data_IF_473406643831
#
_entry.id   IF_473406643831
#
_cell.length_a   1.000
_cell.length_b   1.000
_cell.length_c   1.000
_cell.angle_alpha   90.00
_cell.angle_beta   90.00
_cell.angle_gamma   90.00
#
_symmetry.space_group_name_H-M   'P 1'
#
loop_
_entity.id
_entity.type
_entity.pdbx_description
1 polymer ?
#
# COMPACT_ATOMS: atom_id res chain seq x y z
N UNK A 1 6.16 -5.13 -13.20
CA UNK A 1 6.57 -5.86 -11.56
C UNK A 1 7.64 -5.89 -11.33
N UNK A 2 8.31 -5.41 -10.04
CA UNK A 2 9.60 -5.08 -9.77
C UNK A 2 9.91 -6.29 -9.26
N UNK A 3 11.59 -7.18 -9.55
CA UNK A 3 11.72 -8.31 -9.38
C UNK A 3 12.78 -8.15 -8.27
N UNK A 4 13.94 -6.80 -8.31
CA UNK A 4 14.69 -6.88 -7.60
C UNK A 4 15.37 -5.49 -6.47
N UNK A 5 15.45 -5.73 -5.68
CA UNK A 5 15.50 -3.77 -4.60
C UNK A 5 17.05 -4.39 -4.05
N UNK A 6 17.59 -3.18 -4.43
CA UNK A 6 18.99 -3.06 -3.25
C UNK A 6 19.08 -1.98 -2.85
N UNK A 7 18.68 -1.99 -1.43
CA UNK A 7 19.28 -1.06 -0.66
C UNK A 7 20.91 -0.83 0.14
N UNK A 8 21.26 0.64 0.09
CA UNK A 8 22.58 0.66 0.58
C UNK A 8 22.53 1.87 1.33
N UNK A 9 23.11 1.71 2.52
CA UNK A 9 22.86 2.61 3.54
C UNK A 9 21.90 3.21 4.09
N UNK A 10 20.83 2.07 4.06
CA UNK A 10 19.60 2.44 4.42
C UNK A 10 18.91 2.28 5.74
N UNK A 11 18.99 2.78 6.45
CA UNK A 11 18.40 2.56 8.19
C UNK A 11 18.83 1.09 8.59
N UNK A 12 18.51 -0.03 8.58
CA UNK A 12 19.21 -1.09 8.96
C UNK A 12 19.88 -2.14 8.27
N UNK A 13 19.93 -1.21 6.73
CA UNK A 13 20.75 -2.08 5.69
C UNK A 13 22.49 -1.50 5.14
N UNK A 14 23.18 -1.92 5.33
CA UNK A 14 24.63 -1.24 4.97
C UNK A 14 24.29 -1.90 3.44
N UNK A 15 24.02 -3.03 2.95
CA UNK A 15 24.03 -3.34 1.51
C UNK A 15 22.95 -4.77 1.59
N UNK A 16 21.92 -4.64 1.12
CA UNK A 16 21.20 -5.87 1.36
C UNK A 16 20.48 -5.70 -0.79
N UNK A 17 20.41 -6.85 -0.92
CA UNK A 17 19.43 -7.20 -2.13
C UNK A 17 18.55 -8.06 -1.72
N UNK A 18 17.43 -7.86 -2.18
CA UNK A 18 15.67 -8.47 -1.95
C UNK A 18 15.51 -9.25 -3.38
N UNK A 19 14.94 -10.14 -3.54
CA UNK A 19 14.22 -10.47 -4.29
C UNK A 19 12.79 -10.60 -4.19
N UNK A 20 11.75 -10.19 -5.25
CA UNK A 20 10.69 -9.84 -4.95
C UNK A 20 10.06 -11.24 -5.94
N UNK A 21 9.22 -12.26 -5.87
CA UNK A 21 8.23 -13.02 -6.40
C UNK A 21 6.80 -12.17 -5.86
N UNK A 22 5.88 -13.08 -6.89
CA UNK A 22 4.26 -12.13 -7.18
C UNK A 22 3.76 -12.06 -5.60
N UNK A 23 4.12 -12.65 -4.79
CA UNK A 23 3.63 -12.98 -3.85
C UNK A 23 5.01 -12.80 -2.69
N UNK A 24 5.31 -11.88 -2.07
CA UNK A 24 6.36 -11.76 -1.51
C UNK A 24 6.08 -11.37 0.41
N UNK A 25 5.98 -12.06 1.33
CA UNK A 25 5.75 -11.83 2.71
C UNK A 25 7.41 -11.61 3.35
N UNK A 26 7.64 -10.29 4.17
CA UNK A 26 8.35 -9.86 4.93
C UNK A 26 8.21 -10.22 6.08
N UNK A 27 8.94 -10.99 6.82
CA UNK A 27 8.60 -11.81 8.17
C UNK A 27 9.79 -11.33 9.21
N UNK A 28 9.15 -11.65 10.40
CA UNK A 28 10.54 -11.61 11.26
C UNK A 28 10.62 -10.69 12.28
N UNK A 29 11.60 -10.67 13.12
CA UNK A 29 11.04 -9.93 14.99
C UNK A 29 11.05 -8.31 14.34
N UNK A 30 10.22 -7.56 15.38
CA UNK A 30 10.43 -6.54 15.15
C UNK A 30 11.47 -5.29 14.99
N UNK A 31 11.55 -4.20 14.09
CA UNK A 31 13.23 -3.42 13.61
C UNK A 31 14.12 -4.49 13.38
N UNK A 32 13.99 -5.45 12.29
CA UNK A 32 14.77 -6.01 11.78
C UNK A 32 14.65 -5.40 10.11
N UNK A 33 14.35 -4.30 10.24
CA UNK A 33 14.40 -3.52 8.64
C UNK A 33 12.96 -4.11 7.93
N UNK A 34 12.23 -4.91 7.97
CA UNK A 34 10.58 -5.02 7.00
C UNK A 34 10.24 -3.70 6.88
N UNK A 35 9.90 -2.73 7.35
CA UNK A 35 9.14 -1.61 7.39
C UNK A 35 10.27 -0.61 6.56
N UNK A 36 11.65 -1.16 6.92
CA UNK A 36 12.61 -0.09 6.15
C UNK A 36 12.13 -1.03 4.08
N UNK A 37 12.24 -1.93 3.78
CA UNK A 37 12.10 -2.37 2.89
C UNK A 37 11.05 -1.77 2.02
N UNK A 38 9.60 -1.50 2.46
CA UNK A 38 8.52 -1.27 2.16
C UNK A 38 8.65 0.53 2.15
N UNK A 39 9.47 1.65 3.23
CA UNK A 39 9.46 2.65 3.24
C UNK A 39 10.81 2.99 2.35
N UNK A 40 11.68 2.70 1.31
CA UNK A 40 12.55 2.75 0.45
C UNK A 40 11.53 2.78 -0.96
N UNK A 41 10.17 1.85 -1.21
CA UNK A 41 9.79 1.70 -2.63
C UNK A 41 8.57 2.89 -1.91
N UNK A 42 7.95 3.24 -0.87
CA UNK A 42 7.26 4.88 -1.32
C UNK A 42 8.21 5.98 -1.17
N UNK A 43 9.15 5.94 -0.50
CA UNK A 43 9.85 7.15 -0.93
C UNK A 43 10.54 7.17 -2.09
N UNK A 44 10.96 6.47 -3.05
CA UNK A 44 11.01 6.60 -4.65
C UNK A 44 9.53 6.63 -4.90
N UNK A 45 8.73 6.42 -4.91
CA UNK A 45 7.05 6.52 -5.69
C UNK A 45 6.98 8.23 -5.19
N UNK A 46 6.80 8.11 -3.55
CA UNK A 46 6.11 10.37 -2.94
C UNK A 46 7.31 11.05 -4.15
N UNK A 47 8.65 10.77 -4.14
CA UNK A 47 9.42 11.78 -4.80
C UNK A 47 9.55 11.61 -6.13
N UNK A 48 8.94 10.59 -6.78
CA UNK A 48 8.75 10.66 -8.30
C UNK A 48 7.21 11.47 -8.36
N UNK A 49 6.52 11.52 -7.42
CA UNK A 49 4.92 12.55 -7.71
C UNK A 49 5.14 13.56 -7.23
N UNK A 50 5.88 14.29 -6.21
CA UNK A 50 6.24 15.30 -5.91
C UNK A 50 7.17 15.73 -7.42
N UNK A 51 7.24 15.05 -8.19
CA UNK A 51 8.57 15.67 -8.96
C UNK A 51 10.16 15.70 -8.55
N UNK A 52 10.11 15.05 -7.28
CA UNK A 52 11.90 15.38 -7.12
C UNK A 52 12.85 14.44 -7.74
N UNK A 53 12.45 12.79 -7.68
CA UNK A 53 13.55 12.03 -7.84
C UNK A 53 14.25 12.29 -8.94
N UNK A 54 13.22 12.51 -10.05
CA UNK A 54 14.31 13.10 -11.30
C UNK A 54 15.84 13.93 -11.40
N UNK A 55 15.13 15.02 -10.65
CA UNK A 55 15.55 16.45 -10.97
C UNK A 55 16.32 17.18 -9.82
N UNK A 56 15.68 17.14 -8.12
CA UNK A 56 16.60 17.59 -7.27
C UNK A 56 16.65 16.28 -6.07
N UNK A 57 15.61 15.02 -5.55
CA UNK A 57 16.32 14.23 -4.42
C UNK A 57 14.83 13.32 -3.96
N UNK A 58 15.53 13.00 -3.25
CA UNK A 58 14.18 12.07 -2.33
C UNK A 58 13.48 12.58 -1.18
N UNK A 59 12.62 13.04 -1.31
CA UNK A 59 11.85 13.46 0.09
C UNK A 59 11.64 12.38 1.05
N UNK A 60 11.92 12.53 2.44
CA UNK A 60 11.99 11.73 3.14
C UNK A 60 10.50 11.71 3.72
N UNK A 61 9.87 12.62 3.50
CA UNK A 61 8.83 13.22 4.41
C UNK A 61 7.59 13.70 3.27
N UNK A 62 6.22 12.96 3.61
CA UNK A 62 5.07 12.67 2.40
C UNK A 62 3.65 12.20 2.94
N UNK A 63 2.92 12.24 1.83
CA UNK A 63 1.64 11.68 2.18
C UNK A 63 1.60 9.96 2.12
N UNK A 64 2.95 9.49 1.72
CA UNK A 64 2.95 8.17 1.70
C UNK A 64 3.99 7.34 3.08
N UNK A 65 5.04 7.76 3.20
CA UNK A 65 5.50 7.83 4.30
C UNK A 65 6.56 9.33 4.91
N UNK A 66 6.28 8.90 6.04
CA UNK A 66 7.09 9.87 7.44
C UNK A 66 8.48 9.54 7.75
N UNK A 67 9.84 9.18 7.39
CA UNK A 67 11.09 8.47 8.03
C UNK A 67 11.72 9.69 8.57
N UNK A 68 11.47 11.12 9.05
CA UNK A 68 12.04 11.82 9.65
C UNK A 68 13.01 12.52 8.81
N UNK A 69 14.62 13.09 9.05
CA UNK A 69 15.51 13.50 8.29
C UNK A 69 16.70 12.61 8.02
N UNK A 70 17.84 13.23 7.46
CA UNK A 70 18.78 11.99 6.26
C UNK A 70 19.60 11.95 7.54
N UNK A 71 19.51 12.01 9.26
CA UNK A 71 20.28 11.02 10.01
C UNK A 71 19.49 10.11 10.18
N UNK A 72 17.91 9.86 10.41
CA UNK A 72 16.49 8.89 10.58
C UNK A 72 17.06 8.14 9.20
N UNK A 73 17.23 8.37 7.94
CA UNK A 73 17.39 7.94 7.17
C UNK A 73 18.84 6.86 6.87
N UNK A 74 20.10 7.72 7.03
CA UNK A 74 21.28 6.88 6.85
C UNK A 74 21.43 5.66 7.59
N UNK A 75 22.09 4.16 7.50
CA UNK A 75 23.12 3.25 8.68
C UNK A 75 23.93 4.19 9.16
N UNK A 76 23.22 3.82 10.08
CA UNK A 76 24.35 3.55 11.62
C UNK A 76 25.97 3.01 11.24
N UNK A 77 25.51 2.22 10.21
CA UNK A 77 26.79 1.51 10.08
C UNK A 77 27.68 2.11 8.92
N UNK A 78 26.62 2.71 8.15
CA UNK A 78 27.31 3.82 6.79
C UNK A 78 28.92 4.25 6.86
N UNK A 79 29.50 3.26 5.97
CA UNK A 79 31.07 4.55 5.86
C UNK A 79 30.99 4.73 4.45
N UNK A 80 30.31 5.42 4.12
CA UNK A 80 30.36 6.41 2.87
C UNK A 80 28.77 7.11 3.27
N UNK A 81 29.32 8.80 2.39
CA UNK A 81 28.09 9.69 3.17
C UNK A 81 27.03 9.42 1.79
N UNK A 82 26.89 8.60 1.66
CA UNK A 82 25.24 8.65 0.22
C UNK A 82 24.45 7.41 0.93
N UNK A 83 23.06 7.18 0.49
CA UNK A 83 21.96 6.32 0.43
C UNK A 83 21.98 5.68 -1.07
N UNK A 84 21.82 4.99 -1.43
CA UNK A 84 21.61 3.99 -2.41
C UNK A 84 20.01 3.08 -3.14
N UNK A 85 19.30 3.57 -3.59
CA UNK A 85 18.50 2.49 -4.02
C UNK A 85 18.47 2.29 -5.50
N UNK A 86 18.60 0.75 -5.30
CA UNK A 86 18.55 0.45 -7.08
C UNK A 86 16.85 -0.78 -7.16
N UNK A 87 16.92 -0.22 -8.05
CA UNK A 87 15.27 -1.73 -8.25
C UNK A 87 15.35 -1.96 -9.80
N UNK A 88 14.87 -3.02 -10.01
CA UNK A 88 15.20 -4.14 -11.33
C UNK A 88 13.84 -4.50 -11.75
N UNK A 89 13.11 -4.25 -12.80
CA UNK A 89 11.87 -4.87 -13.45
C UNK A 89 11.78 -6.29 -14.11
N UNK A 90 10.72 -6.67 -14.16
CA UNK A 90 10.35 -7.91 -14.82
C UNK A 90 11.58 -8.12 -16.45
N UNK A 91 10.72 -7.26 -16.52
CA UNK A 91 12.17 -6.79 -18.05
C UNK A 91 13.41 -6.13 -18.04
N UNK A 92 14.30 -6.35 -17.15
CA UNK A 92 15.51 -6.22 -16.66
C UNK A 92 15.63 -4.86 -16.82
N UNK A 93 14.86 -3.67 -16.28
CA UNK A 93 14.78 -2.71 -16.79
C UNK A 93 15.42 -2.14 -15.48
N UNK A 94 15.82 -0.77 -15.40
CA UNK A 94 17.09 -0.77 -13.85
C UNK A 94 17.12 0.62 -13.83
N UNK A 95 16.30 1.14 -12.45
CA UNK A 95 16.20 2.45 -11.99
C UNK A 95 17.40 2.38 -10.59
N UNK A 96 18.94 3.17 -11.07
CA UNK A 96 19.72 3.17 -9.47
C UNK A 96 19.57 4.65 -9.14
N UNK A 97 19.31 5.37 -8.15
CA UNK A 97 19.27 6.64 -7.36
C UNK A 97 19.93 6.45 -6.64
N UNK A 98 21.18 7.27 -5.96
CA UNK A 98 22.10 7.76 -5.14
C UNK A 98 21.84 8.92 -4.84
N UNK A 99 21.81 9.10 -3.38
CA UNK A 99 21.29 10.55 -2.55
C UNK A 99 22.52 10.99 -1.41
N UNK A 100 23.09 12.04 -1.56
CA UNK A 100 24.34 12.29 -1.14
C UNK A 100 24.02 12.25 -0.04
N UNK A 101 24.48 12.13 1.70
CA UNK A 101 24.66 12.49 2.64
C UNK A 101 25.36 14.05 2.90
N UNK A 102 25.08 14.73 4.10
CA UNK A 102 26.20 15.90 4.49
C UNK A 102 25.77 15.95 5.97
N UNK A 103 26.91 15.76 7.04
CA UNK A 103 26.43 15.95 7.81
C UNK A 103 26.20 17.17 8.27
N UNK A 104 26.48 18.36 7.64
CA UNK A 104 26.16 19.43 8.58
C UNK A 104 24.64 20.03 7.86
N UNK A 105 23.99 19.11 7.10
CA UNK A 105 22.50 19.02 6.32
C UNK A 105 22.32 17.45 7.03
N UNK A 106 22.28 17.20 8.19
CA UNK A 106 21.78 16.32 8.80
C UNK A 106 20.30 15.74 9.12
N UNK A 107 20.25 16.91 9.50
CA UNK A 107 18.07 17.43 9.85
C UNK A 107 17.61 17.68 8.71
N UNK A 108 17.59 17.87 7.23
CA UNK A 108 17.33 18.03 6.02
C UNK A 108 16.06 16.92 5.96
N UNK A 109 14.79 17.04 5.00
CA UNK A 109 13.97 15.93 5.34
C UNK A 109 14.17 15.57 3.36
N UNK A 110 15.18 16.10 2.75
CA UNK A 110 15.34 15.80 1.14
C UNK A 110 16.76 15.67 0.88
N UNK A 111 17.04 14.79 0.82
CA UNK A 111 18.29 13.81 0.16
C UNK A 111 18.65 14.72 -1.42
N UNK A 112 19.83 15.31 -1.78
CA UNK A 112 19.98 15.67 -2.96
C UNK A 112 20.74 14.37 -3.93
N UNK A 113 20.06 14.61 -5.13
CA UNK A 113 20.47 13.47 -6.10
C UNK A 113 22.10 13.37 -6.41
N UNK A 114 22.95 12.70 -6.65
CA UNK A 114 23.92 12.58 -6.90
C UNK A 114 24.22 12.40 -8.52
N UNK A 115 24.02 13.21 -9.35
CA UNK A 115 23.77 13.57 -10.81
C UNK A 115 25.65 13.08 -11.36
N UNK A 116 26.40 12.98 -10.65
CA UNK A 116 27.75 12.38 -10.78
C UNK A 116 27.98 10.78 -11.62
N UNK A 117 26.60 10.29 -10.80
CA UNK A 117 26.82 9.02 -11.04
C UNK A 117 26.51 8.47 -12.68
N UNK A 118 27.63 7.28 -13.49
CA UNK A 118 27.00 7.38 -14.44
C UNK A 118 26.32 6.51 -15.09
N UNK A 119 25.84 5.78 -14.38
CA UNK A 119 24.63 4.70 -14.32
C UNK A 119 23.09 5.52 -13.92
N UNK A 120 22.60 6.05 -14.69
CA UNK A 120 21.32 6.60 -15.02
C UNK A 120 20.31 5.87 -14.86
N UNK A 121 18.84 6.04 -14.13
CA UNK A 121 17.85 4.97 -14.56
C UNK A 121 17.56 4.95 -15.89
N UNK A 122 17.57 3.79 -16.05
CA UNK A 122 16.63 3.36 -17.59
C UNK A 122 15.15 4.17 -17.43
N UNK A 123 14.83 5.35 -18.59
CA UNK A 123 13.67 5.34 -18.29
C UNK A 123 12.31 5.44 -18.44
N UNK A 124 12.45 3.94 -18.72
CA UNK A 124 11.26 2.93 -19.20
C UNK A 124 10.90 2.47 -17.51
N UNK A 125 11.88 2.59 -16.70
CA UNK A 125 11.69 2.34 -15.21
C UNK A 125 10.49 3.02 -14.54
N UNK A 126 10.39 4.11 -15.08
CA UNK A 126 9.43 4.84 -14.46
C UNK A 126 8.02 4.90 -15.04
N UNK A 127 7.88 3.41 -15.81
CA UNK A 127 6.59 3.08 -16.01
C UNK A 127 5.79 2.15 -15.46
N UNK A 128 6.80 1.32 -14.53
CA UNK A 128 6.41 0.47 -13.73
C UNK A 128 5.34 1.09 -12.85
N UNK A 129 4.91 -0.23 -11.81
CA UNK A 129 3.97 -0.19 -11.27
C UNK A 129 4.28 0.90 -10.36
N UNK A 130 5.37 0.91 -9.48
CA UNK A 130 5.70 1.32 -8.51
C UNK A 130 5.46 3.13 -8.50
N UNK A 131 5.28 3.53 -9.39
CA UNK A 131 5.68 5.08 -10.51
C UNK A 131 4.29 5.20 -11.02
N UNK A 132 3.30 4.06 -11.38
CA UNK A 132 2.17 4.68 -12.43
C UNK A 132 0.72 4.30 -11.38
N UNK A 133 -0.18 4.47 -11.52
CA UNK A 133 -1.37 4.39 -10.82
C UNK A 133 -2.08 3.03 -10.62
N UNK A 134 -0.84 2.01 -11.11
CA UNK A 134 -1.55 0.56 -11.06
C UNK A 134 -0.64 -0.06 -9.42
N UNK A 135 -0.76 0.48 -8.65
CA UNK A 135 -0.03 0.58 -7.45
C UNK A 135 -1.26 1.05 -5.86
N UNK A 136 -1.33 -0.05 -4.90
CA UNK A 136 -1.78 0.47 -3.69
C UNK A 136 -0.75 0.20 -2.54
N UNK A 137 -1.24 1.00 -1.19
CA UNK A 137 -0.05 0.90 -0.11
C UNK A 137 -1.48 0.96 1.15
N UNK A 138 -1.37 -0.34 1.70
CA UNK A 138 -1.95 0.26 3.28
C UNK A 138 -0.98 -0.24 4.20
N UNK A 139 -0.94 1.18 5.48
CA UNK A 139 0.03 1.12 6.71
C UNK A 139 -0.90 0.31 7.34
N UNK A 140 0.21 0.07 8.14
CA UNK A 140 -0.46 -0.95 9.51
C UNK A 140 -0.92 -0.47 10.41
N UNK A 141 -1.21 1.19 10.80
CA UNK A 141 -2.29 1.92 11.06
C UNK A 141 -3.59 2.47 10.41
N UNK A 142 -4.89 1.10 9.95
CA UNK A 142 -5.73 1.53 9.37
C UNK A 142 -6.62 2.31 10.22
N UNK A 143 -7.78 2.97 9.29
CA UNK A 143 -8.79 3.22 10.20
C UNK A 143 -9.57 2.59 10.73
N UNK A 144 -9.79 2.60 12.23
CA UNK A 144 -10.40 2.02 13.02
C UNK A 144 -12.39 2.07 12.53
N UNK A 145 -13.32 1.48 13.52
CA UNK A 145 -14.46 1.49 13.03
C UNK A 145 -14.96 3.41 13.28
N UNK A 146 -15.57 3.86 12.01
CA UNK A 146 -15.96 5.20 12.23
C UNK A 146 -17.78 5.72 11.99
N UNK A 147 -17.94 6.70 12.88
CA UNK A 147 -20.04 6.78 12.39
C UNK A 147 -19.88 7.09 11.09
N UNK A 148 -18.84 8.28 10.67
CA UNK A 148 -18.80 8.65 9.22
C UNK A 148 -17.36 8.73 8.77
N UNK A 149 -17.71 8.56 7.23
CA UNK A 149 -16.08 8.46 6.40
C UNK A 149 -16.30 9.46 5.21
N UNK A 150 -15.28 10.52 5.59
CA UNK A 150 -14.94 11.79 4.30
C UNK A 150 -15.08 10.92 2.84
N UNK A 151 -15.46 11.72 1.98
CA UNK A 151 -15.71 11.59 0.41
C UNK A 151 -14.44 12.69 -0.12
N UNK A 152 -14.01 11.79 -1.02
CA UNK A 152 -13.04 12.85 -1.37
C UNK A 152 -12.63 12.50 -2.62
N UNK A 153 -13.96 12.96 -4.26
CA UNK A 153 -12.93 12.11 -5.58
C UNK A 153 -11.78 12.32 -6.03
N UNK A 154 -11.10 13.47 -5.69
CA UNK A 154 -9.80 13.34 -5.89
C UNK A 154 -8.90 12.75 -5.45
N UNK A 155 -8.77 12.30 -4.00
CA UNK A 155 -8.39 11.65 -3.60
C UNK A 155 -8.86 9.58 -3.91
N UNK A 156 -9.61 9.86 -4.14
CA UNK A 156 -10.33 7.98 -4.74
C UNK A 156 -9.59 7.98 -5.49
N UNK A 157 -9.66 8.80 -6.79
CA UNK A 157 -9.16 8.77 -7.95
C UNK A 157 -7.43 8.51 -8.03
N UNK A 158 -6.86 9.43 -6.89
CA UNK A 158 -5.32 9.29 -6.63
C UNK A 158 -4.43 8.06 -6.23
N UNK A 159 -5.56 7.52 -5.05
CA UNK A 159 -5.23 6.91 -3.53
C UNK A 159 -5.94 5.71 -3.56
N UNK A 160 -7.16 5.77 -4.35
CA UNK A 160 -8.10 4.40 -4.18
C UNK A 160 -9.06 4.30 -3.12
N UNK A 161 -8.69 3.35 -2.28
CA UNK A 161 -8.87 3.42 -1.00
C UNK A 161 -8.28 4.37 0.19
N UNK A 162 -7.35 4.96 -0.09
CA UNK A 162 -6.39 5.27 0.79
C UNK A 162 -5.37 5.10 1.63
N UNK A 163 -4.31 5.15 2.41
CA UNK A 163 -3.15 4.33 3.04
C UNK A 163 -3.82 4.04 4.28
N UNK A 164 -4.82 4.84 4.77
CA UNK A 164 -5.47 4.35 5.77
C UNK A 164 -6.62 3.47 5.67
N UNK A 165 -6.86 3.24 4.20
CA UNK A 165 -8.61 3.07 4.53
C UNK A 165 -9.67 3.62 4.30
N UNK A 166 -9.31 5.13 4.85
CA UNK A 166 -10.02 5.92 4.66
C UNK A 166 -11.08 6.49 3.83
N UNK A 167 -10.91 5.67 2.72
CA UNK A 167 -11.94 6.76 1.15
C UNK A 167 -12.39 4.88 0.85
N UNK A 168 -12.32 3.93 1.62
CA UNK A 168 -12.98 2.66 1.34
C UNK A 168 -13.90 2.51 0.80
N UNK A 169 -14.88 3.45 1.97
CA UNK A 169 -16.76 3.05 1.69
C UNK A 169 -16.51 3.96 0.35
N UNK A 170 -16.40 5.33 0.25
CA UNK A 170 -16.27 6.34 -1.07
C UNK A 170 -16.10 5.49 -2.53
N UNK A 171 -14.90 4.90 -2.49
CA UNK A 171 -14.61 4.05 -3.03
C UNK A 171 -15.16 2.74 -3.63
N UNK A 172 -16.34 2.13 -3.16
CA UNK A 172 -17.02 1.44 -3.00
C UNK A 172 -17.98 1.57 -3.76
N UNK A 173 -18.70 2.85 -3.06
CA UNK A 173 -19.77 3.68 -3.75
C UNK A 173 -19.67 3.90 -5.17
N UNK A 174 -18.59 4.36 -5.44
CA UNK A 174 -18.33 4.50 -7.17
C UNK A 174 -17.85 3.56 -7.61
N UNK A 175 -17.29 2.42 -7.63
CA UNK A 175 -16.99 1.10 -8.00
C UNK A 175 -17.32 -0.28 -7.77
N UNK A 176 -17.90 0.18 -6.55
CA UNK A 176 -18.79 -1.23 -5.90
C UNK A 176 -19.56 -2.23 -7.11
N UNK A 177 -20.13 -1.56 -8.38
CA UNK A 177 -20.90 -2.33 -9.18
C UNK A 177 -20.12 -2.77 -10.12
N UNK A 178 -18.59 -2.30 -10.10
CA UNK A 178 -17.74 -2.96 -11.60
C UNK A 178 -17.62 -4.08 -11.19
N UNK A 179 -17.67 -5.12 -11.76
CA UNK A 179 -16.88 -6.57 -11.99
C UNK A 179 -15.10 -6.37 -11.30
N UNK A 180 -15.38 -7.11 -10.96
CA UNK A 180 -13.73 -7.77 -10.49
C UNK A 180 -12.71 -8.05 -11.68
N UNK A 181 -11.71 -7.54 -11.69
CA UNK A 181 -10.50 -7.66 -12.31
C UNK A 181 -10.30 -8.59 -13.38
N UNK A 182 -9.96 -9.91 -11.71
CA UNK A 182 -9.07 -11.07 -12.19
C UNK A 182 -10.80 -11.99 -11.36
N UNK A 183 -11.08 -12.69 -12.76
CA UNK A 183 -11.83 -13.62 -12.12
C UNK A 183 -11.42 -14.95 -11.41
N UNK A 184 -10.40 -15.63 -11.08
CA UNK A 184 -9.44 -16.47 -10.49
C UNK A 184 -9.69 -15.67 -8.59
N UNK A 185 -10.04 -14.50 -8.45
CA UNK A 185 -10.24 -13.75 -6.87
C UNK A 185 -11.77 -13.94 -6.46
N UNK A 186 -12.65 -14.33 -7.17
CA UNK A 186 -13.95 -14.94 -7.54
C UNK A 186 -13.81 -15.32 -6.37
N UNK A 187 -15.23 -14.84 -5.06
CA UNK A 187 -15.42 -15.74 -3.75
C UNK A 187 -16.77 -16.56 -4.99
N UNK A 188 -16.56 -17.53 -4.51
CA UNK A 188 -17.77 -18.87 -5.33
C UNK A 188 -18.69 -18.50 -5.03
N UNK A 189 -19.32 -18.61 -3.88
CA UNK A 189 -20.67 -17.68 -3.21
C UNK A 189 -21.10 -16.81 -3.72
N UNK A 190 -20.43 -15.60 -3.71
CA UNK A 190 -21.08 -14.40 -3.89
C UNK A 190 -21.99 -14.18 -4.92
N UNK A 191 -22.50 -13.17 -4.64
CA UNK A 191 -24.30 -12.69 -5.69
C UNK A 191 -23.84 -12.56 -7.19
N UNK A 192 -22.80 -11.66 -7.66
CA UNK A 192 -22.14 -11.36 -8.76
C UNK A 192 -20.85 -11.17 -8.75
N UNK A 193 -20.20 -10.34 -10.00
CA UNK A 193 -18.96 -10.77 -9.88
C UNK A 193 -18.69 -8.67 -9.77
N UNK A 194 -19.35 -8.28 -9.68
CA UNK A 194 -19.55 -6.82 -8.60
C UNK A 194 -18.74 -6.72 -7.57
N UNK A 195 -17.68 -5.94 -7.64
CA UNK A 195 -16.92 -5.88 -6.50
C UNK A 195 -17.35 -5.90 -5.01
N UNK A 196 -18.31 -5.21 -4.81
CA UNK A 196 -18.86 -4.76 -3.76
C UNK A 196 -19.64 -6.22 -2.90
N UNK A 197 -20.10 -7.52 -3.93
CA UNK A 197 -20.53 -8.63 -3.98
C UNK A 197 -19.22 -10.03 -3.45
N UNK A 198 -18.31 -9.48 -4.44
CA UNK A 198 -16.54 -9.96 -3.79
C UNK A 198 -16.42 -9.58 -2.45
N UNK A 199 -16.40 -8.55 -2.36
CA UNK A 199 -15.71 -7.85 -1.22
C UNK A 199 -16.64 -8.30 0.18
N UNK A 200 -17.75 -8.20 -0.50
CA UNK A 200 -19.20 -8.94 0.48
C UNK A 200 -18.53 -10.59 0.87
N UNK A 201 -18.34 -11.56 -0.47
CA UNK A 201 -18.49 -12.57 -0.25
C UNK A 201 -17.08 -12.94 0.62
N UNK A 202 -15.46 -12.12 0.48
CA UNK A 202 -14.89 -12.82 1.04
C UNK A 202 -14.53 -12.39 2.35
N UNK A 203 -15.38 -11.21 3.17
CA UNK A 203 -15.83 -11.12 4.34
C UNK A 203 -16.45 -11.95 5.02
N UNK A 204 -17.04 -12.82 5.11
CA UNK A 204 -17.64 -14.01 5.62
C UNK A 204 -16.64 -14.47 5.81
N UNK A 205 -15.41 -15.06 5.20
CA UNK A 205 -14.35 -15.89 6.06
C UNK A 205 -14.11 -15.18 6.90
N UNK A 206 -13.91 -14.16 6.93
CA UNK A 206 -13.18 -12.84 8.38
C UNK A 206 -14.43 -12.72 9.08
N UNK A 207 -15.08 -12.31 8.88
CA UNK A 207 -16.34 -12.34 9.55
C UNK A 207 -17.63 -12.78 9.27
N UNK A 208 -18.35 -14.02 9.43
CA UNK A 208 -19.56 -14.99 8.70
C UNK A 208 -20.64 -14.37 8.86
N UNK A 209 -21.30 -14.12 8.16
CA UNK A 209 -22.72 -13.59 7.68
C UNK A 209 -22.43 -12.05 7.35
N UNK A 210 -21.35 -11.36 6.86
CA UNK A 210 -21.32 -9.63 7.16
C UNK A 210 -21.70 -9.31 5.47
N UNK A 211 -23.00 -8.46 5.73
CA UNK A 211 -23.10 -7.66 4.85
C UNK A 211 -23.11 -5.91 4.63
N UNK A 212 -22.54 -5.46 4.03
CA UNK A 212 -22.17 -4.13 4.02
C UNK A 212 -23.18 -3.63 3.25
N UNK A 213 -23.96 -2.38 3.86
CA UNK A 213 -24.47 -1.43 3.39
C UNK A 213 -23.81 0.31 3.99
N UNK A 214 -23.66 0.96 2.28
CA UNK A 214 -23.05 2.16 2.11
C UNK A 214 -24.07 3.24 1.74
N UNK A 215 -24.15 3.67 2.68
CA UNK A 215 -25.28 5.23 2.67
C UNK A 215 -24.06 6.17 2.26
N UNK A 216 -24.80 7.03 0.99
CA UNK A 216 -23.96 8.33 1.05
C UNK A 216 -24.67 9.98 1.09
N UNK A 217 -24.34 10.42 1.87
CA UNK A 217 -24.80 11.68 2.13
C UNK A 217 -23.99 12.84 0.95
N UNK A 218 -24.02 13.50 -0.40
CA UNK A 218 -23.65 14.14 -0.96
C UNK A 218 -23.06 15.66 -0.66
N UNK A 219 -24.50 15.94 0.23
CA UNK A 219 -24.27 17.68 0.58
C UNK A 219 -23.67 17.76 1.54
N UNK A 220 -23.03 17.22 2.47
CA UNK A 220 -22.19 17.50 3.41
C UNK A 220 -20.82 16.34 3.37
N UNK A 221 -20.97 15.93 2.22
CA UNK A 221 -19.42 14.84 1.82
C UNK A 221 -18.80 13.94 2.73
N UNK A 222 -19.89 13.42 3.28
CA UNK A 222 -19.88 12.42 4.02
C UNK A 222 -20.82 11.07 3.90
N UNK A 223 -20.08 9.79 4.63
CA UNK A 223 -20.93 8.56 3.76
C UNK A 223 -20.37 7.43 5.18
N UNK A 224 -21.33 6.74 5.23
CA UNK A 224 -21.67 5.83 6.68
C UNK A 224 -21.52 4.58 6.33
N UNK A 225 -20.83 3.75 6.90
CA UNK A 225 -20.81 2.10 6.39
C UNK A 225 -21.17 1.69 7.56
N UNK A 226 -22.57 1.29 7.33
CA UNK A 226 -23.09 -0.03 8.25
C UNK A 226 -22.88 -1.32 8.15
N UNK A 227 -23.32 -2.28 8.82
CA UNK A 227 -23.09 -4.14 8.73
C UNK A 227 -24.20 -4.36 9.36
N UNK A 228 -24.81 -5.56 8.37
CA UNK A 228 -25.73 -6.55 9.10
C UNK A 228 -25.18 -7.96 8.90
N UNK A 229 -25.75 -9.21 9.71
CA UNK A 229 -25.15 -10.43 9.88
C UNK A 229 -26.17 -11.01 9.89
N UNK A 230 -26.58 -11.73 8.42
CA UNK A 230 -27.84 -12.55 8.17
C UNK A 230 -29.41 -11.57 8.07
N UNK A 231 -30.16 -12.09 8.87
CA UNK A 231 -31.36 -11.15 9.18
C UNK A 231 -31.02 -9.98 10.01
N UNK A 232 -30.07 -9.62 10.84
CA UNK A 232 -29.93 -8.79 11.86
C UNK A 232 -30.31 -7.57 11.55
N UNK A 233 -30.24 -6.91 12.39
CA UNK A 233 -30.00 -5.14 12.50
C UNK A 233 -29.15 -4.59 11.91
N UNK A 234 -29.29 -3.46 11.09
CA UNK A 234 -28.26 -2.68 10.62
C UNK A 234 -27.15 -2.12 12.43
N UNK A 235 -26.06 -2.74 12.44
CA UNK A 235 -25.36 -2.12 12.99
C UNK A 235 -24.11 -1.04 12.52
N UNK A 236 -24.22 0.08 13.53
CA UNK A 236 -23.21 1.24 13.06
C UNK A 236 -21.40 0.56 12.91
N UNK A 237 -20.70 0.54 12.36
CA UNK A 237 -19.78 0.70 12.17
C UNK A 237 -18.77 0.62 13.72
N UNK A 238 -19.45 1.86 14.44
CA UNK A 238 -19.01 1.28 15.98
C UNK A 238 -19.12 0.65 16.92
N UNK A 239 -19.87 -0.01 16.30
CA UNK A 239 -20.52 -1.39 16.83
C UNK A 239 -20.31 -2.79 16.79
N UNK A 240 -19.23 -2.54 15.80
CA UNK A 240 -18.67 -3.64 15.17
C UNK A 240 -16.94 -3.93 15.17
N UNK A 241 -16.07 -4.99 15.15
CA UNK A 241 -14.84 -5.19 15.87
C UNK A 241 -14.04 -4.59 14.34
N UNK A 242 -12.55 -4.17 15.02
CA UNK A 242 -11.68 -3.94 14.09
C UNK A 242 -11.31 -4.53 12.86
N UNK A 243 -11.22 -5.86 13.07
CA UNK A 243 -10.91 -6.76 12.13
C UNK A 243 -11.96 -6.53 10.58
N UNK A 244 -13.20 -6.34 10.53
CA UNK A 244 -14.21 -5.82 9.40
C UNK A 244 -13.27 -4.53 8.80
N UNK A 245 -12.76 -3.46 9.84
CA UNK A 245 -12.36 -2.39 9.07
C UNK A 245 -11.26 -2.22 8.37
N UNK A 246 -10.08 -2.71 9.52
CA UNK A 246 -9.00 -3.46 8.44
C UNK A 246 -8.74 -4.33 7.63
N UNK A 247 -9.73 -5.17 7.64
CA UNK A 247 -9.97 -6.45 6.34
C UNK A 247 -10.73 -5.79 5.13
N UNK A 248 -11.50 -4.42 5.26
CA UNK A 248 -12.37 -4.31 4.24
C UNK A 248 -11.25 -2.98 3.12
N UNK A 249 -10.78 -2.42 3.27
CA UNK A 249 -9.69 -1.70 2.19
C UNK A 249 -8.56 -2.67 2.14
N UNK A 250 -8.11 -4.10 2.64
CA UNK A 250 -7.14 -4.73 2.04
C UNK A 250 -8.00 -5.42 0.58
N UNK A 251 -9.16 -6.14 1.29
CA UNK A 251 -10.09 -6.28 -0.16
C UNK A 251 -10.89 -5.71 -1.02
N UNK A 252 -10.82 -4.45 -1.12
CA UNK A 252 -11.37 -3.72 -1.91
C UNK A 252 -10.45 -3.09 -2.71
N UNK A 253 -9.27 -3.29 -2.17
CA UNK A 253 -7.77 -3.06 -3.32
C UNK A 253 -7.24 -3.99 -3.67
N UNK A 254 -7.69 -5.40 -3.39
CA UNK A 254 -6.70 -6.45 -3.60
C UNK A 254 -7.88 -6.86 -5.14
N UNK A 255 -9.20 -6.77 -4.86
CA UNK A 255 -10.07 -7.46 -5.77
C UNK A 255 -10.49 -6.18 -7.22
N UNK A 256 -10.34 -5.08 -6.82
CA UNK A 256 -10.20 -4.15 -7.79
C UNK A 256 -8.79 -3.60 -8.63
N UNK A 257 -7.86 -4.73 -7.85
CA UNK A 257 -6.90 -4.20 -9.03
C UNK A 257 -6.43 -5.19 -10.45
N UNK A 258 -6.52 -4.84 -11.22
CA UNK A 258 -5.43 -4.69 -12.09
C UNK A 258 -4.38 -5.57 -12.58
N UNK A 259 -4.52 -6.49 -13.23
CA UNK A 259 -3.13 -7.73 -13.39
C UNK A 259 -1.99 -6.82 -13.38
N UNK A 260 -0.21 -6.94 -12.57
CA UNK A 260 0.37 -6.29 -12.63
C UNK A 260 0.51 -5.09 -11.59
N UNK A 261 -0.09 -4.67 -10.88
CA UNK A 261 -0.85 -4.08 -9.97
C UNK A 261 0.15 -4.43 -8.95
N UNK A 262 1.08 -3.53 -8.17
CA UNK A 262 1.49 -2.85 -6.92
C UNK A 262 1.12 -3.08 -5.97
N UNK A 263 0.64 -3.88 -4.73
CA UNK A 263 0.23 -3.55 -3.11
C UNK A 263 1.13 -4.17 -2.38
N UNK A 264 1.63 -3.04 -1.38
CA UNK A 264 2.22 -2.76 -0.60
C UNK A 264 1.09 -3.11 0.80
N UNK A 265 1.41 -4.28 1.33
CA UNK A 265 0.55 -4.47 2.53
C UNK A 265 1.34 -4.31 4.19
N UNK A 266 1.47 -3.37 5.24
CA UNK A 266 1.56 -3.65 6.48
C UNK A 266 0.58 -4.16 7.25
N UNK A 267 1.35 -5.33 8.17
CA UNK A 267 0.43 -6.32 8.94
C UNK A 267 -0.68 -6.64 8.74
N UNK A 268 -1.04 -7.16 7.76
CA UNK A 268 -2.34 -7.42 6.84
C UNK A 268 -2.85 -8.46 8.29
N UNK A 269 -2.29 -9.32 8.85
CA UNK A 269 -2.72 -10.21 9.65
C UNK A 269 -3.58 -9.46 11.13
N UNK A 270 -3.32 -7.99 11.22
CA UNK A 270 -3.70 -7.66 12.38
C UNK A 270 -5.12 -7.52 12.88
N UNK A 271 -5.84 -7.47 14.04
CA UNK A 271 -7.37 -7.55 14.30
C UNK A 271 -8.14 -9.00 13.69
N UNK A 272 -7.29 -9.76 12.68
CA UNK A 272 -7.86 -10.81 12.41
C UNK A 272 -8.17 -12.31 13.33
N UNK A 273 -8.89 -12.98 13.56
CA UNK A 273 -8.65 -14.51 14.30
C UNK A 273 -8.03 -15.45 13.41
N UNK A 274 -7.27 -16.61 13.97
CA UNK A 274 -6.00 -17.54 12.79
C UNK A 274 -7.02 -17.68 11.76
N UNK A 275 -8.13 -18.03 11.76
CA UNK A 275 -9.04 -18.43 10.30
C UNK A 275 -9.43 -17.59 8.75
N UNK A 276 -9.04 -16.25 9.96
CA UNK A 276 -9.38 -14.82 8.73
C UNK A 276 -7.58 -14.75 8.27
N UNK A 277 -6.70 -15.11 9.03
CA UNK A 277 -5.10 -14.77 8.36
C UNK A 277 -5.56 -15.83 7.39
N UNK A 278 -5.56 -17.30 7.97
CA UNK A 278 -5.15 -17.83 6.44
C UNK A 278 -6.16 -18.21 5.35
N UNK A 279 -7.46 -17.80 5.36
CA UNK A 279 -8.05 -16.97 4.48
C UNK A 279 -7.82 -16.12 3.43
N UNK A 280 -6.94 -15.15 4.67
CA UNK A 280 -6.33 -13.95 3.29
C UNK A 280 -5.19 -14.10 2.45
N UNK A 281 -4.26 -15.44 3.22
CA UNK A 281 -3.62 -16.05 2.48
C UNK A 281 -3.81 -16.63 1.16
N UNK A 282 -4.68 -17.42 1.55
CA UNK A 282 -5.87 -17.94 0.19
C UNK A 282 -5.69 -17.10 -0.95
N UNK A 283 -6.59 -16.01 -0.55
CA UNK A 283 -6.64 -15.01 -1.67
C UNK A 283 -5.66 -14.77 -2.56
N UNK A 284 -4.63 -14.33 -1.63
CA UNK A 284 -3.05 -13.44 -2.14
C UNK A 284 -2.36 -14.74 -3.14
N UNK A 285 -2.55 -16.13 -2.89
CA UNK A 285 -2.34 -17.70 -3.52
C UNK A 285 -3.40 -17.30 -4.97
N UNK A 286 -4.74 -17.06 -5.17
CA UNK A 286 -5.20 -17.24 -6.08
C UNK A 286 -5.24 -16.07 -7.26
N UNK A 287 -4.14 -15.31 -7.02
CA UNK A 287 -3.53 -14.14 -7.36
C UNK A 287 -2.14 -13.60 -8.61
N UNK A 288 -1.13 -15.14 -8.14
CA UNK A 288 -0.06 -15.21 -8.51
C UNK A 288 -0.06 -16.15 -10.05
#
# INVERSE_FOLDING_TARGET
>A
MIRWLRLRNFKAFENQLFEFRPLTLLSGLNSTGKSSVIQSLLLLRQSHQQELLEKIGLALNGDLVQIGNAQDALCESAKEDYIEFEITDKNDKKGIWRFNYELEKKETDLLDLDFSLSAKPDKSIYKSSIFNKNFHYLQAERIGPRLVNEMSDHKVRRLRVGTKGEYTAHFLNIYGRKPIPIANLAYPQAKSMDLIDQVEGWMREVSPGTRITINSNPDIDLINLQYSYGDSNLYRSTNVGFGISYTLPILAAVLSSEPGTLILIENPEAHLHPKGQAKMGELWLFRT
#
